data_IF_602191897125
#
_entry.id   IF_602191897125
#
_cell.length_a   1.000
_cell.length_b   1.000
_cell.length_c   1.000
_cell.angle_alpha   90.00
_cell.angle_beta   90.00
_cell.angle_gamma   90.00
#
_symmetry.space_group_name_H-M   'P 1'
#
loop_
_entity.id
_entity.type
_entity.pdbx_description
1 polymer ?
#
# COMPACT_ATOMS: atom_id res chain seq x y z
N UNK A 1 19.00 -25.18 67.64
CA UNK A 1 19.72 -26.54 68.28
C UNK A 1 20.98 -26.50 67.42
N UNK A 2 21.92 -25.74 67.52
CA UNK A 2 23.41 -26.36 68.04
C UNK A 2 23.17 -27.96 67.98
N UNK A 3 24.07 -28.55 67.34
CA UNK A 3 25.54 -28.44 67.27
C UNK A 3 26.40 -29.25 65.86
N UNK A 4 27.30 -28.39 65.02
CA UNK A 4 28.80 -28.02 65.33
C UNK A 4 29.52 -29.42 65.78
N UNK A 5 30.88 -29.56 64.56
CA UNK A 5 32.15 -30.09 65.09
C UNK A 5 32.57 -30.86 64.12
N UNK A 6 33.68 -30.09 62.98
CA UNK A 6 35.15 -30.80 63.52
C UNK A 6 35.76 -31.79 62.02
N UNK A 7 36.46 -31.44 61.18
CA UNK A 7 37.84 -30.77 61.16
C UNK A 7 38.36 -31.05 60.17
N UNK A 8 39.44 -29.98 59.61
CA UNK A 8 40.88 -29.44 59.40
C UNK A 8 41.05 -30.36 57.92
N UNK A 9 41.30 -29.85 56.72
CA UNK A 9 42.60 -30.18 55.96
C UNK A 9 42.60 -29.21 54.42
N UNK A 10 43.02 -27.94 55.02
CA UNK A 10 44.32 -27.27 54.39
C UNK A 10 44.85 -28.10 53.23
N UNK A 11 45.03 -26.88 52.05
CA UNK A 11 45.82 -27.25 51.25
C UNK A 11 45.63 -25.97 50.26
N UNK A 12 46.27 -24.79 50.23
CA UNK A 12 46.04 -23.75 49.74
C UNK A 12 47.26 -23.93 48.11
N UNK A 13 46.66 -24.00 47.04
CA UNK A 13 47.06 -24.35 46.09
C UNK A 13 46.87 -22.81 45.17
N UNK A 14 47.63 -22.36 45.09
CA UNK A 14 48.03 -20.52 45.35
C UNK A 14 48.88 -20.88 43.19
N UNK A 15 48.16 -21.19 42.50
CA UNK A 15 48.59 -21.21 40.46
C UNK A 15 48.45 -19.32 40.73
N UNK A 16 49.54 -19.23 40.82
CA UNK A 16 50.26 -17.93 39.95
C UNK A 16 50.55 -18.12 38.59
N UNK A 17 49.35 -17.79 37.72
CA UNK A 17 49.68 -17.53 35.74
C UNK A 17 50.97 -16.40 35.50
N UNK A 18 52.04 -16.60 35.61
CA UNK A 18 52.60 -15.56 34.74
C UNK A 18 52.07 -15.12 33.55
N UNK A 19 51.47 -13.78 33.60
CA UNK A 19 51.33 -13.13 32.54
C UNK A 19 52.25 -12.38 32.06
N UNK A 20 53.08 -12.89 30.74
CA UNK A 20 54.13 -12.51 30.23
C UNK A 20 53.35 -11.19 28.93
N UNK A 21 53.26 -10.09 28.96
CA UNK A 21 52.99 -9.37 28.64
C UNK A 21 53.38 -9.24 26.99
N UNK A 22 53.34 -9.82 25.86
CA UNK A 22 53.39 -9.24 24.40
C UNK A 22 53.51 -8.01 24.27
N UNK A 23 54.78 -7.47 23.51
CA UNK A 23 54.37 -5.82 23.22
C UNK A 23 53.04 -6.12 22.17
N UNK A 24 52.11 -4.97 22.71
CA UNK A 24 51.07 -4.42 21.97
C UNK A 24 51.60 -3.72 20.30
N UNK A 25 52.17 -5.13 19.21
CA UNK A 25 51.82 -4.09 17.98
C UNK A 25 50.88 -3.32 17.79
N UNK A 26 50.61 -2.45 18.24
CA UNK A 26 49.99 -1.17 16.99
C UNK A 26 49.40 -1.76 15.77
N UNK A 27 48.24 -2.23 16.14
CA UNK A 27 48.01 -2.23 14.26
C UNK A 27 47.17 -1.36 14.27
N UNK A 28 47.80 0.15 13.75
CA UNK A 28 47.03 1.13 13.09
C UNK A 28 45.98 1.22 12.43
N UNK A 29 45.03 2.48 12.44
CA UNK A 29 44.12 2.71 11.42
C UNK A 29 43.03 1.51 10.69
N UNK A 30 42.04 1.85 11.52
CA UNK A 30 40.74 1.59 10.41
C UNK A 30 40.98 2.37 8.76
N UNK A 31 40.82 1.85 8.22
CA UNK A 31 41.06 1.48 6.79
C UNK A 31 40.17 3.00 6.18
N UNK A 32 40.31 3.95 5.44
CA UNK A 32 38.91 4.84 4.96
C UNK A 32 38.17 3.71 4.30
N UNK A 33 37.20 4.38 4.86
CA UNK A 33 35.63 3.24 3.93
C UNK A 33 36.48 3.14 2.63
N UNK A 34 36.69 2.18 1.49
CA UNK A 34 36.32 1.80 0.59
C UNK A 34 35.21 1.51 0.08
N UNK A 35 34.97 2.52 -1.10
CA UNK A 35 33.41 2.22 -1.80
C UNK A 35 33.12 0.86 -2.30
N UNK A 36 32.69 -0.04 -1.48
CA UNK A 36 30.87 0.18 -2.22
C UNK A 36 29.67 0.02 -0.89
N UNK A 37 29.00 0.30 -0.70
CA UNK A 37 27.72 -0.41 -2.18
C UNK A 37 27.17 1.04 -2.79
N UNK A 38 26.70 0.38 -3.78
CA UNK A 38 25.83 1.52 -4.90
C UNK A 38 26.66 2.71 -5.44
N UNK A 39 27.62 2.95 -5.18
CA UNK A 39 28.21 4.00 -5.73
C UNK A 39 28.21 3.38 -7.34
N UNK A 40 29.25 2.19 -7.62
CA UNK A 40 29.46 1.83 -8.95
C UNK A 40 28.19 1.36 -9.73
N UNK A 41 26.91 1.31 -8.96
CA UNK A 41 25.53 0.90 -9.75
C UNK A 41 25.47 1.94 -10.37
N UNK A 42 25.62 3.57 -9.17
CA UNK A 42 24.67 4.74 -9.65
C UNK A 42 25.55 5.51 -10.88
N UNK A 43 27.06 5.04 -11.03
CA UNK A 43 27.48 5.13 -12.21
C UNK A 43 26.98 5.17 -13.81
N UNK A 44 26.13 4.11 -13.24
CA UNK A 44 25.18 3.90 -14.66
C UNK A 44 24.06 4.19 -14.34
N UNK A 45 23.17 3.08 -13.17
CA UNK A 45 21.72 3.47 -12.56
C UNK A 45 21.49 5.10 -11.76
N UNK A 46 22.41 5.62 -11.33
CA UNK A 46 21.63 7.11 -10.84
C UNK A 46 22.47 8.18 -12.03
N UNK A 47 22.99 7.74 -13.57
CA UNK A 47 23.27 8.59 -14.32
C UNK A 47 22.01 9.28 -15.20
N UNK A 48 21.82 10.79 -15.61
CA UNK A 48 20.51 10.96 -16.41
C UNK A 48 20.60 10.68 -17.26
N UNK A 49 21.05 9.86 -18.17
CA UNK A 49 21.22 8.97 -19.06
C UNK A 49 20.44 7.44 -18.91
N UNK A 50 20.30 7.12 -17.75
CA UNK A 50 19.24 5.60 -17.48
C UNK A 50 17.71 6.30 -17.36
N UNK A 51 17.16 7.94 -17.05
CA UNK A 51 16.39 8.21 -17.07
C UNK A 51 15.20 7.77 -18.34
N UNK A 52 15.93 7.82 -19.53
CA UNK A 52 15.49 7.42 -20.70
C UNK A 52 15.57 5.73 -20.69
N UNK A 53 15.92 5.00 -20.47
CA UNK A 53 16.28 3.55 -20.16
C UNK A 53 15.24 3.21 -19.41
N UNK A 54 14.60 1.93 -20.45
CA UNK A 54 13.31 1.16 -19.74
C UNK A 54 13.72 -0.34 -19.40
N UNK A 55 13.35 -1.05 -19.02
CA UNK A 55 13.12 -2.60 -18.90
C UNK A 55 11.80 -2.81 -18.98
N UNK A 56 11.82 -3.85 -19.58
CA UNK A 56 9.84 -4.38 -19.67
C UNK A 56 10.22 -5.39 -18.30
N UNK A 57 9.35 -5.15 -17.36
CA UNK A 57 8.61 -6.00 -15.97
C UNK A 57 7.15 -6.22 -16.24
N UNK A 58 7.24 -7.60 -16.98
CA UNK A 58 6.01 -8.08 -16.76
C UNK A 58 4.48 -7.43 -18.12
N UNK A 59 5.29 -7.16 -18.99
CA UNK A 59 4.83 -6.09 -20.16
C UNK A 59 4.65 -4.50 -19.59
N UNK A 60 5.15 -4.14 -19.01
CA UNK A 60 5.18 -2.83 -18.12
C UNK A 60 6.45 -1.99 -18.29
N UNK A 61 7.05 -1.15 -19.27
CA UNK A 61 8.13 -0.09 -19.05
C UNK A 61 8.56 0.28 -17.79
N UNK A 62 9.63 0.06 -17.23
CA UNK A 62 10.25 0.29 -15.95
C UNK A 62 11.81 1.01 -16.34
N UNK A 63 11.53 2.36 -15.66
CA UNK A 63 13.06 3.29 -15.77
C UNK A 63 13.79 2.58 -15.10
N UNK A 64 15.55 2.58 -15.85
CA UNK A 64 16.25 2.07 -15.36
C UNK A 64 16.88 2.93 -13.93
N UNK A 65 16.33 4.07 -14.08
CA UNK A 65 17.17 4.88 -13.44
C UNK A 65 16.79 5.15 -11.23
N UNK A 66 17.73 5.24 -10.86
CA UNK A 66 17.62 5.02 -9.60
C UNK A 66 18.27 6.69 -8.71
N UNK A 67 17.21 7.73 -8.07
CA UNK A 67 17.77 8.67 -7.64
C UNK A 67 18.21 8.35 -6.50
N UNK A 68 19.38 8.63 -6.40
CA UNK A 68 20.28 8.40 -4.66
C UNK A 68 19.98 9.03 -3.80
N UNK A 69 19.99 10.04 -3.53
CA UNK A 69 18.71 11.18 -2.34
C UNK A 69 17.58 10.38 -2.35
N UNK A 70 16.76 9.92 -3.28
CA UNK A 70 15.47 9.23 -2.61
C UNK A 70 15.58 7.64 -2.02
N UNK A 71 16.78 7.07 -3.20
CA UNK A 71 16.93 5.70 -2.38
C UNK A 71 17.68 5.96 -0.91
N UNK A 72 18.49 6.54 -0.74
CA UNK A 72 19.93 6.91 0.47
C UNK A 72 19.00 7.43 1.83
N UNK A 73 17.42 8.28 1.26
CA UNK A 73 16.43 8.34 2.10
C UNK A 73 15.27 7.45 2.83
N UNK A 74 15.30 6.13 1.93
CA UNK A 74 14.33 5.12 2.18
C UNK A 74 14.96 4.49 3.45
N UNK A 75 13.91 3.37 3.94
CA UNK A 75 14.61 2.82 5.16
C UNK A 75 15.41 1.53 4.53
N UNK A 76 15.62 1.29 3.17
CA UNK A 76 16.49 0.56 3.04
C UNK A 76 18.10 1.44 2.57
N UNK A 77 17.88 2.46 2.22
CA UNK A 77 19.13 3.31 1.67
C UNK A 77 20.53 3.20 2.42
N UNK A 78 20.69 2.08 3.27
CA UNK A 78 22.21 1.52 3.91
C UNK A 78 22.51 0.05 3.19
N UNK A 79 21.58 -0.25 2.25
CA UNK A 79 21.67 -1.48 2.16
C UNK A 79 22.32 -1.63 0.83
N UNK A 80 23.27 -2.31 0.30
CA UNK A 80 23.69 -2.69 -1.09
C UNK A 80 22.98 -2.86 -1.85
N UNK A 81 22.39 -2.88 -3.56
CA UNK A 81 21.71 -2.71 -4.22
C UNK A 81 21.97 -4.54 -4.26
N UNK A 82 22.68 -5.02 -4.03
CA UNK A 82 22.65 -6.34 -4.26
C UNK A 82 22.22 -7.15 -3.16
N UNK A 83 21.69 -6.62 -2.11
CA UNK A 83 20.67 -6.92 -1.03
C UNK A 83 19.36 -7.52 -1.68
N UNK A 84 19.29 -6.61 -2.94
CA UNK A 84 17.84 -6.92 -3.41
C UNK A 84 17.99 -7.33 -4.40
N UNK A 85 18.59 -7.11 -5.47
CA UNK A 85 19.24 -7.91 -7.30
C UNK A 85 20.16 -9.00 -6.10
N UNK A 86 19.63 -10.21 -6.07
CA UNK A 86 20.59 -10.93 -5.32
C UNK A 86 20.64 -11.52 -6.98
N UNK A 87 22.35 -11.69 -6.57
CA UNK A 87 23.27 -12.45 -7.86
C UNK A 87 24.21 -11.87 -8.72
N UNK A 88 23.73 -10.16 -8.40
CA UNK A 88 24.14 -9.42 -9.19
C UNK A 88 25.64 -8.46 -8.70
N UNK A 89 26.49 -8.59 -9.87
CA UNK A 89 27.26 -8.14 -9.89
C UNK A 89 27.54 -6.49 -10.07
N UNK A 90 28.21 -5.53 -9.89
CA UNK A 90 28.11 -4.41 -10.11
C UNK A 90 29.04 -4.42 -11.59
N UNK A 91 28.94 -3.34 -12.63
CA UNK A 91 29.21 -3.67 -13.80
C UNK A 91 27.98 -3.80 -15.16
N UNK A 92 28.69 -3.97 -16.22
CA UNK A 92 27.70 -3.57 -17.58
C UNK A 92 27.30 -5.11 -17.31
N UNK A 93 26.18 -5.33 -17.72
CA UNK A 93 25.18 -6.48 -17.97
C UNK A 93 23.92 -6.54 -18.97
N UNK A 94 24.24 -7.62 -19.37
CA UNK A 94 22.81 -7.44 -20.46
C UNK A 94 21.54 -8.58 -20.29
N UNK A 95 20.65 -8.40 -21.17
CA UNK A 95 19.46 -9.32 -21.03
C UNK A 95 19.09 -10.47 -20.48
N UNK A 96 20.32 -11.16 -20.68
CA UNK A 96 20.48 -12.73 -20.30
C UNK A 96 21.07 -12.49 -18.90
N UNK A 97 21.99 -11.75 -18.47
CA UNK A 97 21.91 -11.91 -17.14
C UNK A 97 21.16 -11.45 -16.17
N UNK A 98 20.68 -10.43 -16.90
CA UNK A 98 19.07 -10.23 -15.98
C UNK A 98 18.07 -11.23 -15.82
N UNK A 99 17.84 -12.14 -16.39
CA UNK A 99 16.83 -13.15 -16.43
C UNK A 99 15.92 -13.44 -14.91
N UNK A 100 14.79 -12.91 -14.79
CA UNK A 100 14.40 -13.32 -13.74
C UNK A 100 14.41 -12.13 -12.42
N UNK A 101 15.53 -11.59 -12.98
CA UNK A 101 15.65 -10.24 -11.47
C UNK A 101 14.51 -9.59 -11.27
N UNK A 102 13.49 -9.63 -11.87
CA UNK A 102 12.60 -8.63 -11.57
C UNK A 102 11.77 -9.47 -10.31
N UNK A 103 11.55 -10.74 -10.48
CA UNK A 103 10.93 -11.73 -9.66
C UNK A 103 11.59 -11.67 -8.41
N UNK A 104 12.92 -12.03 -8.68
CA UNK A 104 14.24 -11.97 -7.42
C UNK A 104 14.02 -10.77 -6.55
N UNK A 105 14.35 -9.16 -7.22
CA UNK A 105 14.41 -8.48 -6.63
C UNK A 105 12.97 -8.00 -5.68
N UNK A 106 11.93 -8.02 -6.92
CA UNK A 106 10.46 -7.18 -6.03
C UNK A 106 9.42 -8.32 -5.03
N UNK A 107 10.13 -9.51 -5.08
CA UNK A 107 9.57 -10.48 -4.04
C UNK A 107 10.35 -11.36 -2.89
N UNK A 108 11.54 -12.23 -3.43
CA UNK A 108 11.92 -13.45 -3.10
C UNK A 108 13.00 -12.61 -2.30
N UNK A 109 13.84 -11.82 -2.78
CA UNK A 109 14.65 -10.70 -2.33
C UNK A 109 14.03 -9.79 -0.63
N UNK A 110 12.80 -9.87 -0.49
CA UNK A 110 12.31 -9.36 0.96
C UNK A 110 12.11 -10.36 1.83
N UNK A 111 11.51 -11.45 1.47
CA UNK A 111 11.68 -12.92 2.29
C UNK A 111 13.28 -12.95 3.30
N UNK A 112 14.37 -12.24 2.82
CA UNK A 112 15.22 -13.22 3.86
C UNK A 112 15.56 -12.15 4.76
N UNK A 113 14.64 -11.00 4.54
CA UNK A 113 14.94 -10.31 6.52
C UNK A 113 13.37 -10.05 6.68
N UNK A 114 12.36 -10.31 5.80
CA UNK A 114 11.01 -9.99 6.62
C UNK A 114 10.11 -11.22 5.84
N UNK A 115 10.74 -12.14 6.90
CA UNK A 115 10.03 -13.49 6.69
C UNK A 115 8.65 -13.79 7.08
N UNK A 116 8.29 -13.37 8.15
CA UNK A 116 6.98 -13.33 8.80
C UNK A 116 6.15 -13.04 7.89
N UNK A 117 6.16 -11.62 7.44
CA UNK A 117 5.72 -10.72 6.76
C UNK A 117 5.50 -11.52 5.05
N UNK A 118 6.31 -12.06 4.42
CA UNK A 118 6.31 -12.83 3.56
C UNK A 118 5.02 -13.88 3.46
N UNK A 119 5.27 -14.53 4.94
CA UNK A 119 4.47 -15.70 5.33
C UNK A 119 2.95 -14.97 5.41
N UNK A 120 2.52 -14.11 5.83
CA UNK A 120 1.50 -13.43 5.78
C UNK A 120 1.00 -12.97 3.93
N UNK A 121 1.88 -12.78 3.57
CA UNK A 121 1.42 -12.42 2.27
C UNK A 121 1.58 -13.54 1.22
N UNK A 122 2.18 -14.37 1.58
CA UNK A 122 1.92 -15.77 0.72
C UNK A 122 0.53 -16.60 0.84
N UNK A 123 0.01 -16.25 2.44
CA UNK A 123 -1.43 -16.37 2.50
C UNK A 123 -2.48 -16.26 2.55
N UNK A 124 -1.66 -14.41 2.07
CA UNK A 124 -3.44 -13.65 1.32
C UNK A 124 -3.72 -13.93 0.05
N UNK A 125 -4.85 -13.23 -0.55
CA UNK A 125 -5.59 -13.71 -1.70
C UNK A 125 -4.23 -13.57 -2.63
N UNK A 126 -3.77 -12.17 -3.13
CA UNK A 126 -3.07 -11.90 -4.11
C UNK A 126 -1.61 -12.80 -3.94
N UNK A 127 -1.17 -12.83 -2.86
CA UNK A 127 0.06 -13.93 -2.59
C UNK A 127 -0.33 -15.50 -3.03
N UNK A 128 -1.52 -15.99 -2.75
CA UNK A 128 -2.25 -17.27 -3.01
C UNK A 128 -2.08 -17.35 -4.37
N UNK A 129 -2.87 -16.19 -5.28
CA UNK A 129 -3.40 -16.10 -6.79
C UNK A 129 -2.22 -15.96 -7.70
N UNK A 130 -0.66 -15.19 -6.76
CA UNK A 130 0.32 -14.67 -7.92
C UNK A 130 1.40 -16.04 -7.80
N UNK A 131 1.36 -16.79 -6.73
CA UNK A 131 1.79 -18.37 -6.62
C UNK A 131 1.07 -19.18 -6.91
N UNK A 132 -0.24 -19.43 -7.69
CA UNK A 132 -1.18 -19.95 -8.43
C UNK A 132 -0.67 -20.43 -9.80
N UNK A 133 -0.66 -18.66 -10.49
CA UNK A 133 -0.75 -17.95 -11.78
C UNK A 133 0.25 -16.95 -11.53
N UNK A 134 1.97 -18.02 -12.20
CA UNK A 134 3.12 -16.99 -12.43
C UNK A 134 2.57 -15.93 -13.82
N UNK A 135 1.72 -15.99 -14.13
CA UNK A 135 1.06 -15.45 -15.33
C UNK A 135 0.67 -14.00 -15.08
N UNK A 136 -0.42 -14.37 -13.93
CA UNK A 136 -0.93 -13.40 -13.31
C UNK A 136 -0.27 -12.10 -12.74
N UNK A 137 -1.47 -10.87 -12.91
CA UNK A 137 -0.90 -9.39 -12.58
C UNK A 137 -1.05 -8.91 -11.37
N UNK A 138 -0.88 -10.12 -10.40
CA UNK A 138 -1.41 -9.87 -8.83
C UNK A 138 0.28 -9.13 -8.15
N UNK A 139 -0.48 -7.63 -7.63
CA UNK A 139 1.01 -7.10 -6.72
C UNK A 139 1.57 -7.91 -5.81
N UNK A 140 2.88 -7.91 -5.90
CA UNK A 140 4.08 -8.42 -4.86
C UNK A 140 4.39 -7.16 -4.44
N UNK A 141 5.41 -7.78 -3.48
CA UNK A 141 6.13 -6.55 -2.26
C UNK A 141 6.67 -5.26 -2.99
N UNK A 142 6.63 -5.12 -3.96
CA UNK A 142 7.52 -3.93 -4.97
C UNK A 142 6.26 -2.87 -5.55
N UNK A 143 5.17 -3.75 -5.67
CA UNK A 143 4.19 -3.09 -6.01
C UNK A 143 3.83 -2.00 -5.39
N UNK A 144 3.21 -2.65 -3.93
CA UNK A 144 2.72 -1.76 -2.60
C UNK A 144 3.94 -1.22 -1.84
N UNK A 145 5.18 -1.54 -1.50
CA UNK A 145 6.27 -0.64 -1.40
C UNK A 145 6.84 -0.47 -2.67
N UNK A 146 6.93 0.65 -3.05
CA UNK A 146 7.28 1.16 -4.07
C UNK A 146 8.95 1.43 -3.82
N UNK A 147 9.34 -0.03 -5.00
CA UNK A 147 11.34 0.25 -5.23
C UNK A 147 11.59 0.97 -5.65
N UNK A 148 12.60 2.12 -5.90
CA UNK A 148 13.40 2.46 -5.24
C UNK A 148 13.56 3.45 -3.49
N UNK A 149 12.20 4.03 -3.22
CA UNK A 149 11.47 4.64 -2.27
C UNK A 149 10.32 4.15 -1.34
N UNK A 150 11.30 3.09 -0.55
CA UNK A 150 10.22 2.37 0.36
C UNK A 150 10.66 3.36 1.95
N UNK A 151 9.02 4.21 2.10
CA UNK A 151 8.78 4.76 3.06
C UNK A 151 8.40 3.66 4.32
N UNK A 152 8.46 4.20 5.11
CA UNK A 152 7.65 3.44 6.75
C UNK A 152 6.26 3.31 6.59
N UNK A 153 5.52 2.22 6.74
CA UNK A 153 4.08 1.76 6.23
C UNK A 153 3.82 2.58 7.46
N UNK A 154 3.87 3.18 8.98
CA UNK A 154 3.85 4.19 9.68
C UNK A 154 3.41 5.05 9.56
N UNK A 155 4.22 6.05 7.96
CA UNK A 155 4.12 7.30 7.68
C UNK A 155 2.69 7.96 7.24
N UNK A 156 2.82 9.30 7.56
CA UNK A 156 1.84 9.35 6.66
C UNK A 156 1.58 9.81 5.66
N UNK A 157 3.05 9.42 4.75
CA UNK A 157 3.54 9.45 3.02
C UNK A 157 2.61 8.19 2.64
N UNK A 158 2.91 7.17 3.20
CA UNK A 158 2.50 5.83 3.15
C UNK A 158 0.98 5.67 3.36
N UNK A 159 0.72 6.06 3.93
CA UNK A 159 -1.24 6.17 4.36
C UNK A 159 -1.78 7.11 3.44
N UNK A 160 -1.24 7.95 2.82
CA UNK A 160 -2.01 9.22 1.78
C UNK A 160 -1.51 8.28 0.19
N UNK A 161 -0.87 7.57 0.34
CA UNK A 161 -0.83 6.91 -0.99
C UNK A 161 -1.44 5.50 -1.26
N UNK A 162 -2.08 5.12 0.06
CA UNK A 162 -2.77 3.80 -0.16
C UNK A 162 -4.07 3.89 -1.20
N UNK A 163 -4.98 5.04 -1.14
CA UNK A 163 -5.81 4.64 -2.19
C UNK A 163 -5.36 4.52 -3.46
N UNK A 164 -4.55 5.40 -3.61
CA UNK A 164 -3.98 5.28 -5.49
C UNK A 164 -3.21 3.90 -5.64
N UNK A 165 -2.35 3.32 -4.77
CA UNK A 165 -1.59 2.08 -4.55
C UNK A 165 -2.82 1.32 -5.08
N UNK A 166 -3.53 0.96 -4.10
CA UNK A 166 -4.63 0.20 -4.58
C UNK A 166 -5.21 -0.31 -5.98
N UNK A 167 -5.22 1.62 -6.62
CA UNK A 167 -6.14 1.92 -7.56
C UNK A 167 -5.59 1.35 -8.74
N UNK A 168 -4.19 1.32 -8.85
CA UNK A 168 -3.48 1.17 -10.43
C UNK A 168 -4.14 -1.00 -11.22
N UNK A 169 -4.96 -1.22 -9.90
CA UNK A 169 -5.36 -2.84 -9.89
C UNK A 169 -6.98 -2.56 -9.88
N UNK A 170 -7.48 -1.52 -8.91
CA UNK A 170 -8.78 -1.64 -8.74
C UNK A 170 -9.62 -0.30 -8.79
N UNK A 171 -9.34 0.16 -9.31
CA UNK A 171 -9.91 1.24 -10.43
C UNK A 171 -11.43 1.49 -9.74
N UNK A 172 -12.33 0.61 -10.37
CA UNK A 172 -13.99 0.52 -10.39
C UNK A 172 -13.87 0.63 -8.62
N UNK A 173 -13.50 -0.23 -7.92
CA UNK A 173 -13.85 0.10 -6.08
C UNK A 173 -13.09 1.06 -5.63
N UNK A 174 -12.05 1.74 -6.39
CA UNK A 174 -11.19 2.87 -5.83
C UNK A 174 -12.54 4.21 -6.08
N UNK A 175 -13.02 4.11 -7.13
CA UNK A 175 -14.02 5.85 -7.57
C UNK A 175 -15.18 5.08 -6.86
N UNK A 176 -15.96 4.17 -6.28
CA UNK A 176 -16.95 3.70 -5.51
C UNK A 176 -16.77 4.03 -4.15
N UNK A 177 -15.32 4.19 -3.80
CA UNK A 177 -14.65 3.91 -2.95
C UNK A 177 -14.91 5.97 -1.79
N UNK A 178 -14.34 6.47 -2.98
CA UNK A 178 -14.42 8.22 -3.13
C UNK A 178 -15.57 8.54 -3.03
N UNK A 179 -16.60 8.05 -3.49
CA UNK A 179 -17.72 8.07 -3.24
C UNK A 179 -18.59 8.32 -1.99
N UNK A 180 -17.42 7.52 -0.97
CA UNK A 180 -18.01 7.06 0.34
C UNK A 180 -17.92 8.19 1.21
N UNK A 181 -18.17 8.45 2.58
CA UNK A 181 -17.93 9.54 3.21
C UNK A 181 -16.30 9.22 3.74
N UNK A 182 -15.43 8.03 3.55
CA UNK A 182 -14.76 7.50 4.14
C UNK A 182 -13.74 8.29 3.14
N UNK A 183 -13.79 7.67 1.87
CA UNK A 183 -12.80 7.84 0.94
C UNK A 183 -12.53 10.11 0.49
N UNK A 184 -14.04 10.43 0.48
CA UNK A 184 -14.34 12.16 0.51
C UNK A 184 -13.39 12.62 1.39
N UNK A 185 -13.25 11.61 2.86
CA UNK A 185 -12.94 12.72 3.90
C UNK A 185 -11.20 12.83 3.87
N UNK A 186 -10.67 10.85 3.27
CA UNK A 186 -8.86 10.72 2.81
C UNK A 186 -8.64 11.73 1.91
N UNK A 187 -9.34 12.21 0.94
CA UNK A 187 -9.11 12.72 -0.30
C UNK A 187 -9.20 14.39 0.28
N UNK A 188 -9.84 14.67 1.54
CA UNK A 188 -9.60 16.04 1.91
C UNK A 188 -8.43 16.22 3.31
N UNK A 189 -7.58 15.29 3.33
CA UNK A 189 -6.52 14.78 4.15
C UNK A 189 -6.51 14.26 5.03
N UNK A 190 -7.69 13.53 5.84
CA UNK A 190 -7.79 13.19 7.05
C UNK A 190 -6.87 11.70 7.27
N UNK A 191 -6.45 12.00 8.47
CA UNK A 191 -5.42 10.96 8.50
C UNK A 191 -6.31 9.52 9.42
N UNK A 192 -6.97 10.31 10.13
CA UNK A 192 -7.96 9.34 11.33
C UNK A 192 -8.86 8.77 10.07
N UNK A 193 -9.52 8.80 9.47
CA UNK A 193 -10.66 8.05 8.24
C UNK A 193 -9.74 6.79 7.85
N UNK A 194 -10.49 5.82 7.51
CA UNK A 194 -10.69 4.53 7.40
C UNK A 194 -9.86 4.15 5.86
N UNK A 195 -8.86 4.06 5.51
CA UNK A 195 -8.49 3.52 3.93
C UNK A 195 -8.83 2.28 3.59
N UNK A 196 -7.91 1.71 2.43
CA UNK A 196 -8.53 0.66 1.94
C UNK A 196 -8.11 -0.32 2.96
N UNK A 197 -7.06 -0.30 3.46
CA UNK A 197 -6.26 -1.65 4.67
C UNK A 197 -6.78 -1.49 5.59
N UNK A 198 -7.57 -0.41 6.04
CA UNK A 198 -8.16 -0.42 7.43
C UNK A 198 -9.49 -1.12 7.62
N UNK A 199 -10.15 -2.03 6.10
CA UNK A 199 -10.55 -2.88 6.10
C UNK A 199 -10.60 -4.02 5.89
N UNK A 200 -9.64 -4.16 4.49
CA UNK A 200 -9.09 -5.43 4.03
C UNK A 200 -8.22 -6.20 4.61
N UNK A 201 -7.71 -5.26 5.11
CA UNK A 201 -6.21 -5.43 6.26
C UNK A 201 -4.82 -4.91 4.86
N UNK A 202 -3.73 -5.36 4.96
CA UNK A 202 -2.60 -5.22 4.41
C UNK A 202 -1.65 -6.42 3.31
N UNK A 203 -0.72 -7.37 4.49
CA UNK A 203 -0.30 -7.87 4.03
C UNK A 203 -1.21 -9.62 4.33
N UNK A 204 -1.73 -9.09 4.79
CA UNK A 204 -2.95 -11.00 5.17
C UNK A 204 -4.56 -10.61 4.22
N UNK A 205 -4.28 -9.76 3.29
CA UNK A 205 -5.92 -9.20 2.51
C UNK A 205 -6.23 -10.91 1.59
N UNK A 206 -7.62 -10.61 2.43
CA UNK A 206 -8.26 -12.23 2.22
C UNK A 206 -9.44 -10.97 1.42
N UNK A 207 -10.24 -12.62 0.56
CA UNK A 207 -11.61 -12.48 0.46
C UNK A 207 -13.12 -12.49 0.96
N UNK A 208 -13.67 -11.62 0.70
CA UNK A 208 -14.89 -11.46 1.49
C UNK A 208 -15.53 -12.50 1.81
N UNK A 209 -15.33 -13.36 1.08
CA UNK A 209 -16.05 -14.91 1.49
C UNK A 209 -15.37 -15.60 2.49
N UNK A 210 -14.14 -15.27 2.11
CA UNK A 210 -12.84 -16.22 3.28
C UNK A 210 -13.49 -16.14 4.19
N UNK A 211 -13.83 -16.79 5.38
CA UNK A 211 -14.44 -17.00 6.90
C UNK A 211 -13.33 -16.23 7.89
N UNK A 212 -12.00 -15.89 7.50
CA UNK A 212 -11.03 -15.53 8.49
C UNK A 212 -10.54 -13.81 7.85
N UNK A 213 -11.71 -13.37 7.10
CA UNK A 213 -11.54 -12.00 6.45
C UNK A 213 -12.02 -11.70 7.32
N UNK A 214 -11.35 -9.49 7.35
CA UNK A 214 -11.69 -8.47 8.15
C UNK A 214 -13.33 -8.41 7.44
N UNK A 215 -13.25 -8.08 6.17
CA UNK A 215 -14.63 -7.67 5.52
C UNK A 215 -15.47 -8.95 5.05
N UNK A 216 -15.31 -10.13 5.99
CA UNK A 216 -16.39 -11.29 5.90
C UNK A 216 -17.66 -10.61 6.92
N UNK A 217 -18.96 -11.04 5.96
CA UNK A 217 -20.13 -10.93 6.61
C UNK A 217 -20.32 -10.68 8.39
N UNK A 218 -19.15 -12.29 9.53
CA UNK A 218 -19.42 -12.30 10.57
C UNK A 218 -18.05 -11.07 11.15
N UNK A 219 -17.64 -10.28 10.15
CA UNK A 219 -16.77 -9.82 11.21
C UNK A 219 -16.90 -8.27 11.10
N UNK A 220 -17.72 -7.71 10.46
CA UNK A 220 -17.87 -6.53 9.99
C UNK A 220 -18.38 -5.52 11.04
N UNK A 221 -19.56 -5.88 11.80
CA UNK A 221 -19.49 -5.25 13.14
C UNK A 221 -17.86 -5.30 14.02
N UNK A 222 -17.01 -5.98 13.93
CA UNK A 222 -15.58 -6.13 14.89
C UNK A 222 -14.88 -5.17 14.27
N UNK A 223 -14.79 -5.32 12.91
CA UNK A 223 -14.07 -4.21 11.77
C UNK A 223 -14.40 -2.95 11.85
N UNK A 224 -15.98 -2.75 11.64
CA UNK A 224 -16.10 -1.38 11.71
C UNK A 224 -15.98 -0.59 13.20
N UNK A 225 -16.30 -1.74 13.94
CA UNK A 225 -16.50 -1.66 15.93
C UNK A 225 -15.06 -0.68 16.12
N UNK A 226 -13.56 -1.00 15.70
CA UNK A 226 -12.47 -0.43 15.62
C UNK A 226 -12.16 1.18 15.50
N UNK A 227 -13.62 1.89 15.12
CA UNK A 227 -13.39 3.07 14.64
C UNK A 227 -14.93 3.68 15.16
N UNK A 228 -15.71 2.97 15.00
CA UNK A 228 -17.21 3.26 15.98
C UNK A 228 -17.70 1.79 16.64
N UNK A 229 -17.61 2.88 17.83
CA UNK A 229 -17.82 2.59 19.07
C UNK A 229 -19.74 1.96 18.89
N UNK A 230 -20.12 0.75 18.87
CA UNK A 230 -21.53 0.52 19.11
C UNK A 230 -22.03 -0.11 17.74
N UNK A 231 -21.28 0.08 16.94
CA UNK A 231 -21.45 -0.95 15.63
C UNK A 231 -21.97 -2.21 15.50
N UNK A 232 -23.25 -2.26 14.98
CA UNK A 232 -24.34 -3.69 15.17
C UNK A 232 -24.82 -3.84 13.66
N UNK A 233 -25.95 -4.81 13.70
CA UNK A 233 -25.78 -5.62 12.40
C UNK A 233 -26.39 -4.07 11.52
N UNK A 234 -27.24 -3.27 12.12
CA UNK A 234 -28.18 -2.34 11.23
C UNK A 234 -27.02 -1.37 10.52
N UNK A 235 -26.05 -1.57 11.56
CA UNK A 235 -24.81 -0.36 10.92
C UNK A 235 -23.81 -0.94 10.13
N UNK A 236 -23.97 -1.93 9.84
CA UNK A 236 -22.82 -2.65 8.83
C UNK A 236 -23.51 -2.84 7.90
N UNK A 237 -24.75 -2.62 7.42
CA UNK A 237 -25.52 -2.87 6.06
C UNK A 237 -25.10 -2.10 5.00
N UNK A 238 -24.42 -0.72 5.42
CA UNK A 238 -23.90 0.32 4.58
C UNK A 238 -22.64 -0.49 3.62
N UNK A 239 -22.75 -0.36 2.15
CA UNK A 239 -22.01 -0.83 1.21
C UNK A 239 -21.28 0.72 0.75
N UNK A 240 -19.93 0.01 1.20
CA UNK A 240 -19.02 1.20 1.06
C UNK A 240 -18.70 1.16 -0.38
N UNK A 241 -18.38 0.64 -0.88
CA UNK A 241 -17.78 1.04 -2.06
C UNK A 241 -18.65 0.30 -3.77
N UNK A 242 -19.81 0.20 -3.39
CA UNK A 242 -20.98 -0.06 -4.48
C UNK A 242 -21.05 0.46 -5.37
N UNK A 243 -21.07 -0.21 -6.54
CA UNK A 243 -21.35 0.68 -7.95
C UNK A 243 -22.94 0.79 -8.28
N UNK A 244 -23.56 1.72 -8.01
CA UNK A 244 -25.12 1.73 -8.19
C UNK A 244 -25.57 1.92 -9.71
N UNK A 245 -24.69 2.33 -10.81
CA UNK A 245 -25.06 1.81 -12.34
C UNK A 245 -25.34 0.84 -12.61
N UNK A 246 -24.39 -0.56 -11.73
CA UNK A 246 -24.53 -1.87 -12.37
C UNK A 246 -24.97 -2.57 -11.74
N UNK A 247 -26.12 -3.37 -12.19
CA UNK A 247 -27.11 -4.68 -11.42
C UNK A 247 -26.33 -5.07 -11.00
N UNK A 248 -24.88 -5.55 -11.53
CA UNK A 248 -24.05 -6.46 -11.72
C UNK A 248 -23.48 -6.69 -9.46
N UNK A 249 -23.43 -5.39 -9.17
CA UNK A 249 -22.96 -5.15 -8.23
C UNK A 249 -23.67 -4.85 -7.25
N UNK A 250 -24.99 -4.26 -7.10
CA UNK A 250 -26.13 -4.38 -6.12
C UNK A 250 -27.50 -4.69 -6.93
N UNK A 251 -28.35 -5.59 -7.56
CA UNK A 251 -29.49 -5.77 -7.86
C UNK A 251 -30.72 -4.61 -7.26
N UNK A 252 -30.18 -4.29 -5.97
CA UNK A 252 -31.26 -3.25 -5.01
C UNK A 252 -30.83 -1.71 -5.12
N UNK A 253 -29.53 -1.91 -5.15
CA UNK A 253 -28.93 -0.51 -4.88
C UNK A 253 -29.31 0.23 -6.43
N UNK A 254 -29.09 -0.42 -7.37
CA UNK A 254 -29.01 -0.72 -8.74
C UNK A 254 -30.88 0.10 -8.85
N UNK A 255 -31.66 -0.68 -8.89
CA UNK A 255 -33.00 0.03 -8.73
C UNK A 255 -33.75 1.26 -7.98
N UNK A 256 -33.16 0.95 -6.98
CA UNK A 256 -32.98 2.29 -6.22
C UNK A 256 -32.30 3.79 -6.88
N UNK A 257 -31.20 3.28 -6.93
CA UNK A 257 -30.84 4.59 -7.89
C UNK A 257 -31.32 5.05 -9.21
N UNK A 258 -31.90 3.96 -10.02
CA UNK A 258 -32.65 4.28 -11.35
C UNK A 258 -33.79 5.20 -11.07
N UNK A 259 -35.01 4.11 -10.27
CA UNK A 259 -36.14 4.97 -9.69
C UNK A 259 -35.60 6.68 -9.12
N UNK A 260 -34.50 7.01 -8.16
CA UNK A 260 -34.29 8.11 -7.90
C UNK A 260 -33.85 8.74 -9.06
N UNK A 261 -33.24 8.74 -10.04
CA UNK A 261 -33.07 9.24 -11.47
C UNK A 261 -34.03 9.83 -12.02
N UNK A 262 -35.29 8.29 -12.25
CA UNK A 262 -35.93 9.10 -12.51
C UNK A 262 -37.27 9.98 -12.61
N UNK A 263 -37.20 9.84 -11.32
CA UNK A 263 -38.00 10.60 -10.14
C UNK A 263 -37.38 12.26 -10.40
N UNK A 264 -36.21 12.20 -10.02
CA UNK A 264 -35.66 13.55 -10.39
C UNK A 264 -35.59 14.54 -11.53
N UNK A 265 -35.06 13.24 -12.50
CA UNK A 265 -35.76 13.71 -14.08
C UNK A 265 -36.99 14.41 -14.18
N UNK A 266 -37.95 13.67 -14.16
CA UNK A 266 -39.30 13.85 -14.16
C UNK A 266 -39.95 14.95 -13.48
N UNK A 267 -39.43 15.28 -11.76
CA UNK A 267 -39.94 16.62 -11.51
C UNK A 267 -39.45 17.87 -11.47
N UNK A 268 -37.99 17.68 -11.82
CA UNK A 268 -37.36 18.88 -12.16
C UNK A 268 -37.50 19.11 -13.42
N UNK A 269 -38.16 18.69 -14.86
CA UNK A 269 -38.07 18.37 -15.75
C UNK A 269 -39.52 19.30 -16.17
N UNK A 270 -40.75 18.70 -15.08
CA UNK A 270 -41.66 19.39 -14.80
C UNK A 270 -41.96 20.11 -14.91
N UNK A 271 -41.01 21.07 -13.50
CA UNK A 271 -40.69 21.66 -12.75
C UNK A 271 -40.25 23.38 -13.53
N UNK A 272 -39.17 22.75 -14.46
CA UNK A 272 -38.86 23.55 -15.35
C UNK A 272 -39.69 23.77 -16.56
N UNK A 273 -40.27 23.01 -17.00
CA UNK A 273 -41.46 23.28 -18.07
C UNK A 273 -43.06 23.98 -17.81
N UNK A 274 -43.29 23.92 -16.58
CA UNK A 274 -44.32 24.47 -15.96
C UNK A 274 -43.84 26.11 -15.48
N UNK A 275 -42.77 26.43 -14.79
CA UNK A 275 -42.33 27.81 -14.66
C UNK A 275 -42.18 28.22 -15.87
N UNK A 276 -41.11 27.87 -17.06
CA UNK A 276 -40.87 28.14 -18.12
C UNK A 276 -42.00 28.61 -19.04
N UNK A 277 -43.34 27.69 -19.13
CA UNK A 277 -44.31 27.91 -19.49
C UNK A 277 -45.73 29.24 -18.49
N UNK A 278 -45.20 29.19 -17.47
CA UNK A 278 -45.61 30.49 -16.30
C UNK A 278 -44.79 31.65 -17.07
N UNK A 279 -43.84 31.85 -17.00
CA UNK A 279 -43.32 32.82 -17.21
C UNK A 279 -43.53 33.63 -18.71
N UNK A 280 -43.32 32.42 -19.51
CA UNK A 280 -44.10 32.82 -21.12
C UNK A 280 -44.94 33.47 -21.40
N UNK A 281 -46.38 32.95 -20.53
CA UNK A 281 -47.33 33.28 -20.24
C UNK A 281 -47.41 34.64 -19.74
N UNK A 282 -46.98 35.11 -19.00
CA UNK A 282 -46.49 36.62 -18.53
C UNK A 282 -45.85 37.58 -19.44
N UNK A 283 -45.09 37.21 -19.84
CA UNK A 283 -44.47 37.66 -20.98
C UNK A 283 -45.70 37.87 -21.86
N UNK A 284 -46.23 36.92 -22.95
CA UNK A 284 -47.11 37.29 -23.74
C UNK A 284 -48.54 38.06 -22.98
N UNK A 285 -48.75 38.29 -22.15
CA UNK A 285 -49.96 38.73 -21.34
C UNK A 285 -49.09 40.20 -21.15
N UNK A 286 -48.14 40.24 -20.66
CA UNK A 286 -47.70 41.73 -20.50
C UNK A 286 -47.21 42.46 -22.29
N UNK A 287 -46.83 41.97 -22.97
CA UNK A 287 -46.70 42.49 -24.37
C UNK A 287 -48.05 42.73 -25.26
N UNK A 288 -49.26 41.86 -24.86
CA UNK A 288 -50.25 41.93 -25.32
C UNK A 288 -51.38 42.89 -24.97
N UNK A 289 -51.59 42.68 -23.46
CA UNK A 289 -52.57 42.87 -22.85
C UNK A 289 -52.32 44.77 -22.67
N UNK A 290 -51.21 45.52 -22.73
CA UNK A 290 -51.06 46.84 -22.74
C UNK A 290 -52.32 47.38 -24.07
N UNK A 291 -53.37 46.74 -25.12
CA UNK A 291 -53.92 47.21 -26.00
C UNK A 291 -55.25 47.38 -25.93
N UNK A 292 -55.80 47.52 -24.91
CA UNK A 292 -56.96 47.46 -24.17
C UNK A 292 -57.19 48.77 -23.18
N UNK A 293 -57.06 49.37 -23.38
CA UNK A 293 -57.27 51.23 -22.62
C UNK A 293 -57.05 51.93 -23.37
N UNK A 294 -57.75 52.23 -24.12
CA UNK A 294 -57.51 53.59 -25.18
C UNK A 294 -59.33 53.91 -25.40
#
# INVERSE_FOLDING_TARGET
>A
MKWLRHLLLLIAVTSLAAVVAGPATGATAESPLQTPPNDECYECHGAPEAKTKTVDVGGEPRSLYVDRAVFEASRHGKLACTSCHLGFKAGPHDAAQTEGWAATARIDACRNCHADVFTMYRGSFHGTLGFLDPGSKTPVCADCHVAHNIVPPESVEFRRQIDGMCARCHEDAQRTYLDSYHGKAATLGSLTTAVCTDCHGGHRILAPSHPESSVNEAHLIETCGDCHPGANENFIQFLVHVNPRSPRSSFLVWTFYAAYILLITVVFTFGFVHSGLYIYRGFKDGLYGRKHHG
#
